data_IF_489267399768
#
_entry.id   IF_489267399768
#
_cell.length_a   1.000
_cell.length_b   1.000
_cell.length_c   1.000
_cell.angle_alpha   90.00
_cell.angle_beta   90.00
_cell.angle_gamma   90.00
#
_symmetry.space_group_name_H-M   'P 1'
#
loop_
_entity.id
_entity.type
_entity.pdbx_description
1 polymer ?
#
# COMPACT_ATOMS: atom_id res chain seq x y z
N UNK A 1 -13.35 -33.04 4.90
CA UNK A 1 -14.63 -32.36 4.49
C UNK A 1 -13.78 -31.24 4.17
N UNK A 2 -14.31 -31.13 2.98
CA UNK A 2 -13.12 -29.68 2.16
C UNK A 2 -14.28 -29.11 2.71
N UNK A 3 -13.32 -27.57 3.35
CA UNK A 3 -14.25 -26.23 4.09
C UNK A 3 -14.79 -25.82 3.06
N UNK A 4 -16.40 -25.24 3.02
CA UNK A 4 -16.70 -24.17 2.13
C UNK A 4 -15.52 -23.39 1.65
N UNK A 5 -15.54 -22.89 0.31
CA UNK A 5 -14.43 -22.25 -0.50
C UNK A 5 -14.73 -20.69 0.02
N UNK A 6 -15.89 -20.15 0.72
CA UNK A 6 -15.90 -18.84 0.95
C UNK A 6 -15.13 -19.02 2.64
N UNK A 7 -15.23 -19.82 3.53
CA UNK A 7 -14.84 -20.32 4.80
C UNK A 7 -13.61 -19.95 4.77
N UNK A 8 -12.83 -20.84 3.90
CA UNK A 8 -11.56 -21.10 2.99
C UNK A 8 -11.10 -19.03 2.81
N UNK A 9 -11.70 -18.67 2.15
CA UNK A 9 -11.56 -17.46 1.46
C UNK A 9 -11.35 -16.24 2.88
N UNK A 10 -12.16 -16.35 3.66
CA UNK A 10 -12.44 -15.49 5.05
C UNK A 10 -11.18 -15.73 6.21
N UNK A 11 -10.22 -17.16 5.90
CA UNK A 11 -9.39 -17.21 6.78
C UNK A 11 -8.14 -17.11 6.28
N UNK A 12 -8.17 -16.77 4.77
CA UNK A 12 -7.09 -16.98 3.89
C UNK A 12 -6.30 -15.26 4.71
N UNK A 13 -4.97 -15.49 5.01
CA UNK A 13 -4.48 -14.40 5.22
C UNK A 13 -4.03 -13.15 4.20
N UNK A 14 -4.64 -11.81 4.17
CA UNK A 14 -4.18 -11.51 2.89
C UNK A 14 -2.94 -10.31 3.57
N UNK A 15 -2.45 -10.01 2.08
CA UNK A 15 -1.56 -8.79 2.10
C UNK A 15 -1.95 -7.86 1.49
N UNK A 16 -1.44 -6.75 2.01
CA UNK A 16 -2.56 -5.34 1.38
C UNK A 16 -1.45 -4.55 1.02
N UNK A 17 -0.58 -4.85 -0.70
CA UNK A 17 -0.38 -3.69 -1.19
C UNK A 17 -0.47 -2.25 -1.85
N UNK A 18 0.52 -1.10 -1.01
CA UNK A 18 -0.13 -0.18 -1.26
C UNK A 18 1.48 0.74 -1.82
N UNK A 19 0.92 1.72 -2.93
CA UNK A 19 1.89 2.33 -3.82
C UNK A 19 1.74 3.44 -3.13
N UNK A 20 3.12 4.15 -2.41
CA UNK A 20 3.20 4.97 -2.24
C UNK A 20 2.41 6.83 -2.83
N UNK A 21 2.15 8.09 -2.60
CA UNK A 21 2.00 8.57 -3.57
C UNK A 21 2.53 9.55 -4.18
N UNK A 22 1.86 9.81 -5.40
CA UNK A 22 3.33 11.01 -5.70
C UNK A 22 4.30 11.96 -5.17
N UNK A 23 5.54 12.41 -5.01
CA UNK A 23 6.30 13.06 -4.56
C UNK A 23 5.90 14.70 -4.52
N UNK A 24 5.24 14.75 -5.43
CA UNK A 24 4.78 16.55 -6.09
C UNK A 24 3.57 16.69 -5.73
N UNK A 25 2.55 15.59 -4.88
CA UNK A 25 1.00 15.78 -4.39
C UNK A 25 1.43 16.49 -2.93
N UNK A 26 -0.16 17.78 -2.76
CA UNK A 26 -0.01 18.04 -1.63
C UNK A 26 -0.12 17.78 -0.40
N UNK A 27 0.54 18.27 1.07
CA UNK A 27 0.11 17.23 2.26
C UNK A 27 -1.19 16.94 2.19
N UNK A 28 -2.10 18.01 2.23
CA UNK A 28 -3.98 17.62 2.33
C UNK A 28 -4.21 16.29 1.76
N UNK A 29 -3.69 15.76 0.04
CA UNK A 29 -4.01 14.44 -0.70
C UNK A 29 -3.14 13.43 -0.13
N UNK A 30 -2.00 13.95 0.21
CA UNK A 30 -1.27 13.00 1.16
C UNK A 30 -1.77 12.06 2.72
N UNK A 31 -2.64 13.24 3.49
CA UNK A 31 -3.31 12.74 4.35
C UNK A 31 -4.35 12.43 4.64
N UNK A 32 -5.15 12.90 3.18
CA UNK A 32 -6.42 11.92 2.94
C UNK A 32 -6.03 10.28 2.29
N UNK A 33 -5.01 10.60 1.72
CA UNK A 33 -4.82 8.75 0.78
C UNK A 33 -4.32 8.29 2.33
N UNK A 34 -3.58 8.47 3.56
CA UNK A 34 -3.25 7.94 4.59
C UNK A 34 -4.40 7.19 5.43
N UNK A 35 -5.38 8.16 5.65
CA UNK A 35 -6.76 8.01 6.13
C UNK A 35 -7.43 7.00 5.72
N UNK A 36 -7.66 7.09 4.40
CA UNK A 36 -8.24 6.53 3.59
C UNK A 36 -7.76 4.55 3.81
N UNK A 37 -5.95 4.55 3.78
CA UNK A 37 -5.46 3.40 3.68
C UNK A 37 -5.46 2.94 5.00
N UNK A 38 -5.76 3.65 6.23
CA UNK A 38 -6.18 3.45 7.60
C UNK A 38 -7.78 2.66 7.66
N UNK A 39 -8.38 3.18 7.05
CA UNK A 39 -9.85 2.88 7.22
C UNK A 39 -9.79 1.46 6.43
N UNK A 40 -8.83 1.37 5.41
CA UNK A 40 -9.28 -0.23 4.77
C UNK A 40 -8.19 -1.41 5.30
N UNK A 41 -7.47 -0.92 6.06
CA UNK A 41 -6.57 -1.62 6.93
C UNK A 41 -8.04 -1.92 7.86
N UNK A 42 -8.58 -1.49 8.83
CA UNK A 42 -9.30 -1.41 9.91
C UNK A 42 -9.89 -2.14 9.42
N UNK A 43 -10.37 -2.52 8.18
CA UNK A 43 -11.94 -2.77 7.61
C UNK A 43 -11.55 -4.51 7.51
N UNK A 44 -10.61 -4.99 7.23
CA UNK A 44 -10.05 -6.47 6.42
C UNK A 44 -9.36 -7.24 7.93
N UNK A 45 -10.56 -8.14 8.55
CA UNK A 45 -10.17 -8.42 9.53
C UNK A 45 -9.27 -10.08 9.52
N UNK A 46 -8.77 -10.13 8.35
CA UNK A 46 -7.40 -11.10 8.10
C UNK A 46 -6.59 -10.74 7.41
N UNK A 47 -6.09 -9.46 7.73
CA UNK A 47 -5.01 -8.54 6.69
C UNK A 47 -4.01 -9.43 7.89
N UNK A 48 -2.95 -9.51 7.34
CA UNK A 48 -1.20 -9.96 7.87
C UNK A 48 -0.58 -9.17 7.65
N UNK A 49 -0.19 -8.63 6.55
CA UNK A 49 0.52 -7.56 6.40
C UNK A 49 0.23 -6.34 5.17
N UNK A 50 1.01 -5.62 5.38
CA UNK A 50 0.97 -4.28 4.46
C UNK A 50 2.33 -4.14 3.45
N UNK A 51 2.14 -4.80 2.56
CA UNK A 51 3.57 -4.11 1.39
C UNK A 51 3.46 -2.74 1.08
N UNK A 52 4.39 -2.18 1.27
CA UNK A 52 4.75 -0.44 0.58
C UNK A 52 5.80 -0.97 -0.45
N UNK A 53 5.37 -0.62 -1.41
CA UNK A 53 6.96 -1.73 -2.25
C UNK A 53 7.49 0.18 -2.75
N UNK A 54 8.94 -0.56 -3.39
CA UNK A 54 10.02 0.79 -3.57
C UNK A 54 9.63 1.12 -5.12
N UNK A 55 8.96 1.58 -5.75
CA UNK A 55 8.71 2.28 -7.27
C UNK A 55 9.75 3.04 -8.09
N UNK A 56 10.72 2.24 -8.71
CA UNK A 56 11.91 2.55 -9.43
C UNK A 56 11.47 2.67 -10.55
N UNK A 57 11.58 3.92 -11.40
CA UNK A 57 11.35 4.26 -12.72
C UNK A 57 12.74 4.77 -13.32
N UNK A 58 12.75 5.12 -14.58
CA UNK A 58 13.70 5.22 -15.38
C UNK A 58 13.48 6.65 -16.08
N UNK A 59 14.78 7.61 -15.69
CA UNK A 59 13.85 9.05 -16.25
C UNK A 59 15.06 8.89 -17.77
N UNK A 60 14.84 10.54 -18.16
CA UNK A 60 15.31 10.47 -19.46
C UNK A 60 16.99 10.73 -19.95
N UNK A 61 17.53 10.21 -18.70
CA UNK A 61 19.41 10.41 -19.13
C UNK A 61 19.62 8.42 -18.72
N UNK A 62 18.23 7.53 -18.62
CA UNK A 62 18.91 5.91 -17.82
C UNK A 62 19.01 6.06 -16.16
N UNK A 63 18.76 6.74 -15.99
CA UNK A 63 18.66 6.71 -14.77
C UNK A 63 17.98 6.43 -13.21
N UNK A 64 18.32 5.94 -12.38
CA UNK A 64 17.05 5.55 -11.36
C UNK A 64 16.33 7.06 -11.22
N UNK A 65 14.98 6.61 -11.05
CA UNK A 65 14.06 8.16 -10.30
C UNK A 65 13.01 7.49 -9.85
N UNK A 66 12.83 8.26 -8.33
CA UNK A 66 11.36 7.76 -7.74
C UNK A 66 10.32 8.87 -8.06
N UNK A 67 9.28 8.47 -8.52
CA UNK A 67 8.12 9.21 -8.73
C UNK A 67 7.58 9.66 -7.43
N UNK A 68 7.04 8.22 -6.56
CA UNK A 68 6.22 8.46 -5.47
C UNK A 68 7.54 8.66 -4.47
N UNK A 69 6.70 8.75 -2.74
CA UNK A 69 7.08 8.94 -1.74
C UNK A 69 8.09 7.68 -1.49
N UNK A 70 9.32 7.96 -0.67
CA UNK A 70 9.75 7.06 -0.29
C UNK A 70 8.84 6.23 0.76
N UNK A 71 9.28 4.73 0.82
CA UNK A 71 8.25 3.76 1.38
C UNK A 71 8.40 3.87 3.09
N UNK A 72 9.67 4.05 3.44
CA UNK A 72 9.62 3.95 4.62
C UNK A 72 9.36 5.70 5.26
N UNK A 73 9.78 6.28 4.72
CA UNK A 73 8.86 7.99 5.41
C UNK A 73 7.27 8.03 5.04
N UNK A 74 6.55 7.37 3.75
CA UNK A 74 5.51 6.83 3.89
C UNK A 74 4.81 6.38 5.13
N UNK A 75 5.45 5.06 5.46
CA UNK A 75 5.27 4.35 6.41
C UNK A 75 5.18 4.92 7.78
N UNK A 76 5.87 6.00 8.47
CA UNK A 76 5.86 6.70 9.29
C UNK A 76 4.81 7.55 9.30
N UNK A 77 3.77 7.90 8.51
CA UNK A 77 2.74 8.80 8.18
C UNK A 77 1.52 8.05 9.31
#
# INVERSE_FOLDING_TARGET
MSRPFRDALTSTPVVLEIVPPGRRVSEKAVNAFVERVRGSVRSLENLDAVNIPEVLEENHAGQPFYRDLDPRDFSAL
#
